data_IF_209278286116
#
_entry.id   IF_209278286116
#
_cell.length_a   1.000
_cell.length_b   1.000
_cell.length_c   1.000
_cell.angle_alpha   90.00
_cell.angle_beta   90.00
_cell.angle_gamma   90.00
#
_symmetry.space_group_name_H-M   'P 1'
#
loop_
_entity.id
_entity.type
_entity.pdbx_description
1 polymer ?
#
# COMPACT_ATOMS: atom_id res chain seq x y z
N UNK A 1 2.01 -23.66 4.01
CA UNK A 1 3.14 -24.30 2.89
C UNK A 1 3.21 -24.30 1.26
N UNK A 2 4.47 -23.88 0.72
CA UNK A 2 4.42 -23.35 -0.62
C UNK A 2 4.51 -24.37 -1.48
N UNK A 3 3.21 -24.11 -2.79
CA UNK A 3 3.49 -25.57 -3.58
C UNK A 3 4.53 -24.89 -4.59
N UNK A 4 4.88 -25.93 -5.47
CA UNK A 4 6.18 -25.79 -6.65
C UNK A 4 5.06 -25.76 -7.66
N UNK A 5 5.46 -25.03 -8.82
CA UNK A 5 4.84 -24.73 -9.61
C UNK A 5 6.26 -24.42 -10.67
N UNK A 6 6.11 -24.92 -12.10
CA UNK A 6 6.88 -24.80 -13.00
C UNK A 6 6.09 -23.85 -13.85
N UNK A 7 6.44 -22.55 -14.00
CA UNK A 7 6.01 -21.55 -15.28
C UNK A 7 6.69 -21.02 -16.43
N UNK A 8 6.88 -21.49 -17.70
CA UNK A 8 7.49 -21.37 -18.64
C UNK A 8 7.15 -19.97 -19.31
N UNK A 9 7.87 -19.09 -19.13
CA UNK A 9 8.09 -17.48 -19.76
C UNK A 9 8.17 -17.43 -21.19
N UNK A 10 8.17 -17.01 -21.64
CA UNK A 10 8.17 -16.69 -23.47
C UNK A 10 9.60 -15.85 -23.44
N UNK A 11 10.51 -16.11 -24.36
CA UNK A 11 12.33 -15.35 -23.98
C UNK A 11 12.00 -13.61 -24.01
N UNK A 12 11.43 -13.76 -24.51
CA UNK A 12 10.98 -11.39 -24.20
C UNK A 12 10.44 -11.25 -22.91
N UNK A 13 9.91 -12.07 -22.10
CA UNK A 13 9.32 -12.23 -21.37
C UNK A 13 10.23 -12.30 -19.65
N UNK A 14 11.13 -13.17 -20.35
CA UNK A 14 11.85 -13.98 -19.04
C UNK A 14 13.24 -12.47 -19.01
N UNK A 15 13.56 -12.02 -20.28
CA UNK A 15 14.58 -10.72 -20.31
C UNK A 15 14.27 -9.61 -19.18
N UNK A 16 12.80 -9.19 -19.76
CA UNK A 16 12.26 -8.08 -19.22
C UNK A 16 11.91 -8.39 -17.81
N UNK A 17 12.06 -9.38 -16.96
CA UNK A 17 12.03 -9.55 -15.95
C UNK A 17 13.27 -9.71 -15.04
N UNK A 18 14.35 -10.30 -16.04
CA UNK A 18 15.13 -9.99 -15.31
C UNK A 18 16.24 -8.82 -15.02
N UNK A 19 15.83 -7.85 -16.47
CA UNK A 19 16.00 -6.62 -16.31
C UNK A 19 15.53 -6.04 -15.28
N UNK A 20 14.13 -5.97 -14.89
CA UNK A 20 12.95 -5.34 -13.94
C UNK A 20 14.30 -5.63 -12.67
N UNK A 21 13.80 -6.83 -12.53
CA UNK A 21 14.96 -7.18 -11.28
C UNK A 21 16.01 -6.96 -10.62
N UNK A 22 16.61 -6.76 -11.48
CA UNK A 22 18.48 -6.15 -11.56
C UNK A 22 18.17 -4.38 -11.22
N UNK A 23 17.12 -3.90 -11.77
CA UNK A 23 16.95 -2.51 -11.41
C UNK A 23 16.30 -2.37 -10.03
N UNK A 24 15.39 -3.15 -9.40
CA UNK A 24 14.46 -3.52 -8.46
C UNK A 24 15.60 -3.95 -7.59
N UNK A 25 16.71 -4.78 -7.28
CA UNK A 25 17.93 -5.21 -6.67
C UNK A 25 16.88 -6.46 -6.00
N UNK A 26 16.14 -6.80 -6.75
CA UNK A 26 15.51 -8.26 -6.47
C UNK A 26 15.95 -9.29 -7.28
N UNK A 27 15.67 -10.53 -6.56
CA UNK A 27 16.23 -12.12 -7.60
C UNK A 27 14.55 -11.89 -8.20
N UNK A 28 14.97 -12.50 -9.12
CA UNK A 28 13.91 -12.43 -10.90
C UNK A 28 12.61 -13.32 -9.97
N UNK A 29 12.67 -14.76 -9.02
CA UNK A 29 11.91 -15.74 -8.46
C UNK A 29 11.18 -14.62 -7.73
N UNK A 30 11.90 -13.69 -7.04
CA UNK A 30 11.02 -13.00 -5.33
C UNK A 30 9.49 -11.96 -6.49
N UNK A 31 10.45 -11.42 -7.49
CA UNK A 31 9.88 -10.48 -8.36
C UNK A 31 8.66 -10.97 -9.07
N UNK A 32 8.95 -12.47 -9.56
CA UNK A 32 8.00 -13.10 -10.88
C UNK A 32 6.43 -13.60 -9.69
N UNK A 33 6.84 -13.74 -8.03
CA UNK A 33 6.12 -14.52 -7.12
C UNK A 33 5.39 -12.81 -6.66
N UNK A 34 6.04 -12.06 -6.65
CA UNK A 34 5.11 -10.53 -6.83
C UNK A 34 4.12 -10.10 -7.47
N UNK A 35 4.51 -10.26 -8.81
CA UNK A 35 3.62 -9.89 -10.07
C UNK A 35 2.22 -10.79 -10.37
N UNK A 36 2.28 -12.03 -9.36
CA UNK A 36 1.52 -13.01 -9.72
C UNK A 36 0.80 -12.71 -8.44
N UNK A 37 0.99 -12.42 -7.36
CA UNK A 37 0.23 -11.52 -5.88
C UNK A 37 -0.78 -10.55 -6.45
N UNK A 38 0.40 -9.91 -6.71
CA UNK A 38 -0.38 -8.42 -7.34
C UNK A 38 -1.41 -9.08 -8.25
N UNK A 39 -0.86 -9.38 -9.21
CA UNK A 39 -1.67 -9.69 -10.78
C UNK A 39 -3.15 -9.99 -10.23
N UNK A 40 -3.08 -10.89 -9.32
CA UNK A 40 -4.22 -11.59 -8.54
C UNK A 40 -5.16 -10.63 -8.08
N UNK A 41 -4.40 -9.94 -6.68
CA UNK A 41 -5.72 -9.26 -5.76
C UNK A 41 -5.93 -8.31 -6.96
N UNK A 42 -5.01 -7.88 -7.97
CA UNK A 42 -5.56 -6.48 -8.73
C UNK A 42 -6.79 -6.78 -9.76
N UNK A 43 -6.81 -8.04 -9.96
CA UNK A 43 -7.79 -8.80 -10.90
C UNK A 43 -9.29 -9.30 -9.88
N UNK A 44 -8.90 -8.71 -8.51
CA UNK A 44 -10.43 -9.17 -7.36
C UNK A 44 -10.61 -7.56 -6.93
N UNK A 45 -9.33 -6.91 -7.08
CA UNK A 45 -9.55 -5.27 -6.47
C UNK A 45 -9.30 -4.04 -7.52
N UNK A 46 -9.98 -4.06 -8.81
CA UNK A 46 -9.34 -3.31 -10.24
C UNK A 46 -9.25 -2.13 -9.58
N UNK A 47 -9.76 -1.24 -8.46
CA UNK A 47 -9.47 0.11 -8.30
C UNK A 47 -8.00 0.12 -7.55
N UNK A 48 -6.84 -1.19 -7.02
CA UNK A 48 -6.52 -1.22 -6.04
C UNK A 48 -5.12 -1.09 -7.13
N UNK A 49 -3.62 -0.54 -7.01
CA UNK A 49 -3.00 -0.74 -7.29
C UNK A 49 -1.91 -0.86 -6.70
N UNK A 50 -0.35 -0.87 -6.41
CA UNK A 50 0.74 -1.10 -5.95
C UNK A 50 2.01 -0.92 -5.96
N UNK A 51 2.38 0.01 -5.17
CA UNK A 51 3.25 1.14 -5.26
C UNK A 51 4.12 1.11 -3.89
N UNK A 52 5.53 1.25 -4.48
CA UNK A 52 7.06 1.43 -3.95
C UNK A 52 6.87 2.77 -2.71
N UNK A 53 6.85 2.53 -1.47
CA UNK A 53 7.49 3.73 -0.42
C UNK A 53 8.66 3.42 0.39
N UNK A 54 8.40 4.08 1.30
CA UNK A 54 9.88 4.10 2.49
C UNK A 54 9.76 2.69 2.89
N UNK A 55 8.37 2.28 3.40
CA UNK A 55 8.31 1.56 4.28
C UNK A 55 7.95 0.02 3.55
N UNK A 56 7.87 0.13 2.47
CA UNK A 56 8.05 -0.94 1.44
C UNK A 56 6.96 -0.74 0.50
N UNK A 57 6.84 -1.99 0.14
CA UNK A 57 5.12 -2.04 -1.21
C UNK A 57 3.76 -2.25 -0.24
N UNK A 58 2.79 -0.84 -0.95
CA UNK A 58 1.92 -1.07 -0.52
C UNK A 58 0.98 -0.55 -1.11
N UNK A 59 -0.49 -1.22 -0.74
CA UNK A 59 -1.82 -0.88 -1.74
C UNK A 59 -2.56 0.66 -1.74
N UNK A 60 -2.41 1.04 -2.79
CA UNK A 60 -2.87 2.34 -3.12
C UNK A 60 -4.61 2.81 -4.02
N UNK A 61 -5.00 3.90 -3.93
CA UNK A 61 -6.37 4.11 -4.81
C UNK A 61 -5.54 4.25 -6.06
N UNK A 62 -6.20 3.74 -7.14
CA UNK A 62 -5.35 3.99 -8.56
C UNK A 62 -5.84 5.48 -8.97
N UNK A 63 -5.10 5.54 -9.13
CA UNK A 63 -4.93 7.43 -10.02
C UNK A 63 -5.20 8.71 -9.10
N UNK A 64 -4.93 8.29 -7.47
CA UNK A 64 -5.51 9.14 -6.58
C UNK A 64 -4.39 9.37 -5.48
N UNK A 65 -3.30 8.52 -5.79
CA UNK A 65 -2.27 9.21 -4.46
C UNK A 65 -2.15 8.79 -3.16
N UNK A 66 -3.83 7.96 -2.71
CA UNK A 66 -4.31 8.16 -1.72
C UNK A 66 -3.81 6.53 -1.23
N UNK A 67 -3.31 6.07 0.15
CA UNK A 67 -3.25 4.79 0.24
C UNK A 67 -4.47 3.88 0.85
N UNK A 68 -4.89 2.64 0.71
CA UNK A 68 -5.56 2.23 1.51
C UNK A 68 -6.15 2.34 2.80
N UNK A 69 -4.48 2.44 3.74
CA UNK A 69 -4.65 2.74 4.72
C UNK A 69 -4.99 3.86 5.47
N UNK A 70 -4.63 4.56 4.62
CA UNK A 70 -5.61 6.37 4.45
C UNK A 70 -6.68 6.93 4.21
N UNK A 71 -7.61 5.79 4.01
CA UNK A 71 -8.68 5.82 3.61
C UNK A 71 -9.29 4.90 4.71
N UNK A 72 -8.71 3.80 5.13
CA UNK A 72 -9.34 3.36 6.46
C UNK A 72 -9.00 3.82 7.97
N UNK A 73 -8.18 4.65 8.29
CA UNK A 73 -7.64 5.52 8.98
C UNK A 73 -8.76 6.83 9.41
N UNK A 74 -9.27 7.28 7.97
CA UNK A 74 -9.79 8.44 7.41
C UNK A 74 -11.12 7.84 8.26
N UNK A 75 -11.61 6.62 7.81
CA UNK A 75 -13.18 6.15 8.24
C UNK A 75 -13.26 5.78 9.66
N UNK A 76 -11.91 5.78 10.31
CA UNK A 76 -12.23 5.12 11.76
C UNK A 76 -12.15 6.94 12.62
N UNK A 77 -11.42 7.89 12.14
CA UNK A 77 -11.80 8.82 12.64
C UNK A 77 -12.51 9.66 12.31
N UNK A 78 -13.55 9.22 11.84
CA UNK A 78 -15.42 9.87 11.48
C UNK A 78 -15.86 9.11 11.66
N UNK A 79 -15.62 8.35 13.06
CA UNK A 79 -16.92 7.05 13.65
C UNK A 79 -16.95 6.25 12.98
N UNK A 80 -16.38 5.70 11.99
CA UNK A 80 -17.25 4.70 11.03
C UNK A 80 -17.64 5.36 9.80
N UNK A 81 -18.08 6.23 9.34
CA UNK A 81 -18.91 6.41 8.61
C UNK A 81 -18.00 7.02 7.28
N UNK A 82 -18.41 6.09 6.15
CA UNK A 82 -17.38 5.78 4.98
C UNK A 82 -17.81 7.06 4.00
N UNK A 83 -19.22 7.70 4.16
CA UNK A 83 -19.96 8.92 3.50
C UNK A 83 -18.78 9.93 3.73
N UNK A 84 -18.96 10.41 5.26
CA UNK A 84 -17.98 11.24 5.49
C UNK A 84 -16.13 10.98 5.33
N UNK A 85 -15.64 10.34 5.28
CA UNK A 85 -14.45 10.06 4.92
C UNK A 85 -14.16 10.23 3.68
N UNK A 86 -15.49 9.78 2.59
CA UNK A 86 -15.62 10.49 1.55
C UNK A 86 -15.33 11.79 1.10
N UNK A 87 -16.00 12.81 1.97
CA UNK A 87 -16.05 14.33 1.71
C UNK A 87 -14.91 14.51 2.47
N UNK A 88 -14.66 14.37 3.04
CA UNK A 88 -13.08 14.56 3.75
C UNK A 88 -11.83 14.26 2.91
N UNK A 89 -11.48 13.74 2.22
CA UNK A 89 -10.61 13.05 1.24
C UNK A 89 -11.19 13.69 0.23
N UNK A 90 -12.22 14.26 -0.15
CA UNK A 90 -12.44 14.60 -1.19
C UNK A 90 -12.71 13.47 -2.73
N UNK A 91 -13.03 12.37 -2.05
CA UNK A 91 -13.02 11.21 -3.40
C UNK A 91 -14.40 10.50 -3.36
N UNK A 92 -14.90 9.70 -4.80
CA UNK A 92 -16.15 9.36 -4.94
C UNK A 92 -16.22 8.17 -3.91
N UNK A 93 -17.56 8.12 -3.23
CA UNK A 93 -18.19 7.18 -2.47
C UNK A 93 -17.13 5.56 -3.13
N UNK A 94 -17.44 5.49 -4.18
CA UNK A 94 -17.05 4.16 -5.17
C UNK A 94 -15.65 4.03 -4.73
N UNK A 95 -14.82 5.12 -4.38
CA UNK A 95 -13.18 5.13 -3.92
C UNK A 95 -13.05 4.23 -2.43
N UNK A 96 -13.85 4.53 -1.76
CA UNK A 96 -13.84 4.43 -0.62
C UNK A 96 -14.23 2.86 0.04
N UNK A 97 -15.66 2.44 -0.92
CA UNK A 97 -15.81 1.23 -1.30
C UNK A 97 -14.57 0.12 -1.66
N UNK A 98 -14.00 0.99 -2.28
CA UNK A 98 -12.82 -0.26 -2.77
C UNK A 98 -11.65 -0.18 -2.08
N UNK A 99 -11.88 0.70 -1.07
CA UNK A 99 -10.85 0.64 -0.02
C UNK A 99 -11.23 -0.63 0.89
N UNK A 100 -12.09 -0.57 1.31
CA UNK A 100 -12.95 -0.82 2.25
C UNK A 100 -13.06 -2.37 1.65
N UNK A 101 -13.55 -2.97 0.64
CA UNK A 101 -13.52 -4.38 0.56
C UNK A 101 -11.66 -4.59 0.17
N UNK A 102 -10.98 -4.16 -0.03
CA UNK A 102 -9.82 -4.95 0.07
C UNK A 102 -9.10 -5.04 1.35
N UNK A 103 -9.51 -3.85 2.30
CA UNK A 103 -9.43 -3.74 3.37
C UNK A 103 -10.00 -5.23 4.51
N UNK A 104 -10.90 -5.60 4.17
CA UNK A 104 -11.61 -7.13 4.34
C UNK A 104 -11.00 -7.73 4.02
N UNK A 105 -10.48 -8.52 3.19
CA UNK A 105 -9.41 -9.51 2.69
C UNK A 105 -8.00 -8.91 3.16
N UNK A 106 -7.35 -7.92 3.38
CA UNK A 106 -5.73 -7.93 3.85
C UNK A 106 -6.20 -6.83 5.43
N UNK A 107 -6.64 -7.02 5.58
CA UNK A 107 -7.44 -6.75 7.39
C UNK A 107 -6.00 -6.26 8.05
N UNK A 108 -4.78 -7.34 8.52
CA UNK A 108 -3.66 -7.47 9.29
C UNK A 108 -2.98 -6.68 8.55
N UNK A 109 -2.91 -6.55 7.21
CA UNK A 109 -1.97 -5.92 6.32
C UNK A 109 -2.11 -4.05 6.44
N UNK A 110 -2.68 -4.01 6.26
CA UNK A 110 -3.55 -2.49 6.66
C UNK A 110 -3.37 -2.04 7.98
N UNK A 111 -3.56 -2.60 8.78
CA UNK A 111 -3.85 -2.70 10.44
C UNK A 111 -2.37 -2.15 10.71
N UNK A 112 -1.89 -3.30 10.11
CA UNK A 112 -0.02 -3.11 10.45
C UNK A 112 0.57 -1.53 9.68
N UNK A 113 0.04 -1.08 8.26
CA UNK A 113 0.57 0.15 7.93
C UNK A 113 -0.02 0.96 8.71
N UNK A 114 -1.04 1.32 9.44
CA UNK A 114 -1.74 2.34 10.22
C UNK A 114 -1.06 2.49 11.46
N UNK A 115 -0.68 1.49 11.86
CA UNK A 115 0.54 1.36 13.24
C UNK A 115 1.74 2.03 12.81
N UNK A 116 2.16 1.35 11.69
CA UNK A 116 3.48 2.37 11.22
C UNK A 116 3.35 3.92 11.05
N UNK A 117 2.45 3.80 10.24
CA UNK A 117 2.01 5.27 10.07
C UNK A 117 2.03 6.44 11.20
N UNK A 118 1.47 5.88 12.60
CA UNK A 118 1.12 6.48 13.62
C UNK A 118 2.30 6.62 14.27
N UNK A 119 3.40 5.49 14.37
CA UNK A 119 4.37 5.63 15.15
C UNK A 119 5.46 6.45 14.45
N UNK A 120 5.13 6.53 13.14
CA UNK A 120 6.22 7.58 12.14
C UNK A 120 5.54 8.96 12.59
N UNK A 121 4.17 9.44 12.54
CA UNK A 121 4.21 10.02 12.61
C UNK A 121 4.40 11.04 14.18
N UNK A 122 4.28 10.34 15.28
CA UNK A 122 4.86 10.40 16.89
C UNK A 122 6.14 10.68 16.63
N UNK A 123 6.51 9.88 16.14
CA UNK A 123 8.35 10.24 16.20
C UNK A 123 9.08 11.97 15.50
N UNK A 124 7.89 12.36 14.53
CA UNK A 124 8.19 13.12 13.89
C UNK A 124 7.36 14.51 14.57
N UNK A 125 6.22 14.41 15.42
CA UNK A 125 6.34 15.50 16.53
C UNK A 125 7.11 15.75 17.39
N UNK A 126 7.27 14.58 18.22
CA UNK A 126 8.65 14.81 18.93
C UNK A 126 9.87 15.09 18.90
N UNK A 127 10.54 15.05 17.21
CA UNK A 127 11.57 15.01 16.70
C UNK A 127 11.22 17.24 16.51
N UNK A 128 10.59 17.11 16.35
CA UNK A 128 9.79 19.06 15.74
C UNK A 128 9.87 19.56 17.57
N UNK A 129 9.78 18.93 18.57
CA UNK A 129 9.80 19.53 19.60
C UNK A 129 10.76 19.48 20.19
N UNK A 130 11.88 18.86 20.16
CA UNK A 130 12.88 18.94 20.30
C UNK A 130 13.55 20.27 19.58
N UNK A 131 13.42 20.11 18.46
CA UNK A 131 14.13 21.13 17.53
C UNK A 131 13.57 22.59 18.07
N UNK A 132 12.18 22.90 18.14
CA UNK A 132 11.64 23.79 18.61
C UNK A 132 12.63 24.67 19.62
N UNK A 133 12.69 23.93 21.19
CA UNK A 133 12.91 23.82 22.12
C UNK A 133 14.93 24.42 22.10
N UNK A 134 15.45 23.72 20.68
CA UNK A 134 16.25 24.29 20.62
C UNK A 134 16.55 25.57 20.12
N UNK A 135 15.61 25.95 19.02
CA UNK A 135 15.38 27.10 18.64
C UNK A 135 14.99 28.35 19.71
N UNK A 136 15.09 28.06 20.91
CA UNK A 136 14.50 28.82 22.29
C UNK A 136 15.79 29.03 23.01
N UNK A 137 16.80 28.34 22.77
CA UNK A 137 17.78 28.07 23.55
C UNK A 137 18.87 29.22 23.66
#
# INVERSE_FOLDING_TARGET
MADHYTLRLAPGVRQRLSERARRAGLQERTLAQRYVEEGLRHDAHPLIQFIDGPSGRRASLLSRGLDVWEVIATIRDNNGSMAEAAEYLQIPTGLVEAAVAYYGEYRDEIDREIELNEAEYERGRAAAAAGEQALRS
#
